data_IF_458584327305
#
_entry.id   IF_458584327305
#
_cell.length_a   1.000
_cell.length_b   1.000
_cell.length_c   1.000
_cell.angle_alpha   90.00
_cell.angle_beta   90.00
_cell.angle_gamma   90.00
#
_symmetry.space_group_name_H-M   'P 1'
#
loop_
_entity.id
_entity.type
_entity.pdbx_description
1 polymer ?
#
# COMPACT_ATOMS: atom_id res chain seq x y z
N UNK A 1 -3.79 -3.38 -15.29
CA UNK A 1 -3.26 -3.51 -14.10
C UNK A 1 -4.40 -3.80 -13.24
N UNK A 2 -4.41 -4.16 -12.11
CA UNK A 2 -5.59 -4.16 -11.46
C UNK A 2 -4.63 -3.77 -10.21
N UNK A 3 -6.06 -3.41 -9.30
CA UNK A 3 -5.86 -2.49 -7.86
C UNK A 3 -4.52 -3.00 -7.13
N UNK A 4 -4.29 -3.85 -7.11
CA UNK A 4 -3.13 -4.61 -6.17
C UNK A 4 -1.69 -4.31 -6.80
N UNK A 5 -1.67 -3.94 -8.42
CA UNK A 5 -0.70 -3.86 -9.01
C UNK A 5 -0.16 -2.12 -9.15
N UNK A 6 -1.77 -1.43 -9.04
CA UNK A 6 -1.39 0.22 -9.29
C UNK A 6 -1.08 0.60 -8.03
N UNK A 7 -1.00 -0.14 -6.67
CA UNK A 7 -0.51 0.29 -5.37
C UNK A 7 1.09 0.13 -5.51
N UNK A 8 1.15 -1.38 -6.14
CA UNK A 8 2.73 -1.81 -5.99
C UNK A 8 3.24 -1.02 -6.81
N UNK A 9 3.71 -0.59 -7.83
CA UNK A 9 3.60 0.88 -8.61
C UNK A 9 3.82 1.62 -8.41
N UNK A 10 3.00 2.52 -8.06
CA UNK A 10 2.60 3.61 -7.09
C UNK A 10 3.64 3.73 -5.83
N UNK A 11 3.84 2.63 -5.06
CA UNK A 11 4.90 2.97 -3.88
C UNK A 11 5.94 2.73 -4.52
N UNK A 12 6.18 2.00 -5.52
CA UNK A 12 7.79 1.34 -5.96
C UNK A 12 8.26 3.05 -6.73
N UNK A 13 7.23 3.82 -7.39
CA UNK A 13 7.63 4.85 -7.86
C UNK A 13 8.09 6.16 -7.13
N UNK A 14 7.60 6.24 -5.88
CA UNK A 14 7.75 6.91 -4.45
C UNK A 14 8.98 6.48 -4.06
N UNK A 15 9.36 5.22 -3.59
CA UNK A 15 10.24 4.76 -3.43
C UNK A 15 11.65 4.92 -3.72
N UNK A 16 12.07 5.16 -5.65
CA UNK A 16 12.81 5.37 -6.45
C UNK A 16 12.70 7.13 -6.61
N UNK A 17 12.40 7.97 -6.08
CA UNK A 17 12.10 9.35 -6.17
C UNK A 17 12.24 9.64 -4.44
N UNK A 18 13.53 10.56 -3.77
CA UNK A 18 13.92 10.84 -2.96
C UNK A 18 13.25 12.61 -2.80
N UNK A 19 12.84 12.80 -3.85
CA UNK A 19 12.52 14.53 -3.70
C UNK A 19 10.95 13.70 -3.66
N UNK A 20 10.23 13.18 -3.88
CA UNK A 20 8.93 12.71 -3.49
C UNK A 20 8.30 13.06 -2.32
N UNK A 21 7.32 13.73 -2.37
CA UNK A 21 6.90 14.25 -0.94
C UNK A 21 5.87 12.71 -0.23
N UNK A 22 5.83 12.64 0.96
CA UNK A 22 5.36 11.89 1.60
C UNK A 22 3.93 12.08 1.72
N UNK A 23 3.16 13.37 1.31
CA UNK A 23 1.99 13.72 1.51
C UNK A 23 1.24 13.13 0.55
N UNK A 24 1.77 13.25 -0.70
CA UNK A 24 1.56 13.47 -1.98
C UNK A 24 0.79 11.71 -2.00
N UNK A 25 1.91 10.98 -1.55
CA UNK A 25 1.88 9.00 -1.61
C UNK A 25 0.65 9.22 -0.37
N UNK A 26 0.84 9.32 0.86
CA UNK A 26 -0.30 9.26 1.31
C UNK A 26 -1.57 9.29 1.10
N UNK A 27 -2.11 10.57 0.70
CA UNK A 27 -3.20 10.87 0.34
C UNK A 27 -3.60 10.12 -0.95
N UNK A 28 -2.92 10.04 -1.79
CA UNK A 28 -3.17 9.00 -2.77
C UNK A 28 -3.17 7.87 -2.55
N UNK A 29 -2.80 6.77 -1.56
CA UNK A 29 -2.98 5.62 -0.92
C UNK A 29 -4.43 5.35 0.04
N UNK A 30 -4.66 6.43 0.93
CA UNK A 30 -5.97 6.69 1.52
C UNK A 30 -7.02 6.44 0.55
N UNK A 31 -7.24 7.37 -0.70
CA UNK A 31 -8.22 7.73 -1.14
C UNK A 31 -8.75 6.30 -2.54
N UNK A 32 -7.17 5.74 -2.95
CA UNK A 32 -7.21 4.52 -3.57
C UNK A 32 -7.64 3.12 -2.67
N UNK A 33 -6.89 2.76 -1.74
CA UNK A 33 -7.43 2.00 -0.85
C UNK A 33 -9.29 2.24 -0.66
N UNK A 34 -9.33 2.94 -0.10
CA UNK A 34 -11.12 3.28 0.53
C UNK A 34 -11.88 3.07 -0.83
N UNK A 35 -11.30 3.68 -1.76
CA UNK A 35 -12.69 3.62 -3.16
C UNK A 35 -12.59 2.36 -3.93
N UNK A 36 -11.34 1.34 -3.55
CA UNK A 36 -11.14 0.04 -4.24
C UNK A 36 -11.32 -0.84 -3.01
N UNK A 37 -11.73 -0.80 -2.18
CA UNK A 37 -11.28 -1.39 -0.98
C UNK A 37 -12.67 -2.92 -1.26
N UNK A 38 -13.48 -3.08 -1.77
CA UNK A 38 -14.26 -4.09 -2.07
C UNK A 38 -14.00 -4.69 -3.08
N UNK A 39 -13.71 -4.06 -4.07
CA UNK A 39 -12.65 -4.70 -5.27
C UNK A 39 -11.30 -5.99 -4.52
N UNK A 40 -10.39 -4.66 -4.35
CA UNK A 40 -9.38 -5.29 -3.25
C UNK A 40 -9.60 -6.75 -2.70
N UNK A 41 -10.76 -6.44 -1.66
CA UNK A 41 -11.10 -7.80 -0.83
C UNK A 41 -11.64 -9.02 -1.85
N UNK A 42 -12.25 -8.71 -2.79
CA UNK A 42 -12.83 -9.75 -3.65
C UNK A 42 -11.45 -10.28 -4.16
N UNK A 43 -10.38 -9.92 -4.15
CA UNK A 43 -8.78 -10.52 -4.52
C UNK A 43 -8.68 -11.19 -3.62
N UNK A 44 -8.55 -10.68 -2.62
CA UNK A 44 -7.82 -11.14 -1.33
C UNK A 44 -7.96 -10.42 -0.04
N UNK A 45 -9.37 -11.02 1.06
CA UNK A 45 -9.46 -10.06 2.31
C UNK A 45 -8.31 -9.78 3.38
N UNK A 46 -7.40 -10.38 3.18
CA UNK A 46 -6.10 -10.06 3.96
C UNK A 46 -5.01 -8.96 3.71
N UNK A 47 -5.19 -9.33 2.20
CA UNK A 47 -5.05 -8.21 1.61
C UNK A 47 -5.54 -6.51 1.85
N UNK A 48 -6.57 -6.87 1.37
CA UNK A 48 -7.28 -5.38 1.61
C UNK A 48 -7.42 -5.31 3.32
N UNK A 49 -7.45 -6.15 4.23
CA UNK A 49 -7.03 -5.81 5.92
C UNK A 49 -6.12 -5.11 5.97
N UNK A 50 -4.55 -5.49 5.27
CA UNK A 50 -2.98 -4.88 5.40
C UNK A 50 -3.14 -3.74 4.88
N UNK A 51 -3.52 -3.71 4.00
CA UNK A 51 -3.68 -1.98 2.84
C UNK A 51 -4.75 -1.35 4.26
N UNK A 52 -6.22 -1.58 4.75
CA UNK A 52 -6.68 -0.78 5.46
C UNK A 52 -6.56 -0.48 6.67
N UNK A 53 -5.36 -1.39 6.84
CA UNK A 53 -5.28 -1.06 8.65
C UNK A 53 -3.81 -0.43 8.74
N UNK A 54 -2.93 -1.47 8.05
CA UNK A 54 -1.63 -1.38 8.43
C UNK A 54 -1.13 -0.28 7.29
N UNK A 55 -1.14 0.17 6.26
CA UNK A 55 -0.83 0.80 5.41
C UNK A 55 -1.54 2.23 5.51
N UNK A 56 -2.83 2.09 5.91
CA UNK A 56 -3.50 3.68 6.34
C UNK A 56 -3.04 4.37 7.09
N UNK A 57 -2.75 3.42 8.59
CA UNK A 57 -2.16 3.73 9.93
C UNK A 57 -0.54 4.82 9.64
N UNK A 58 0.07 4.27 8.48
CA UNK A 58 1.36 4.79 7.92
C UNK A 58 0.91 6.45 7.23
N UNK A 59 -0.12 6.30 7.13
CA UNK A 59 -0.07 7.57 5.56
C UNK A 59 -0.68 8.33 6.89
N UNK A 60 -1.38 8.20 7.81
CA UNK A 60 -1.74 8.76 9.43
C UNK A 60 -0.29 9.90 9.90
N UNK A 61 0.30 9.53 9.34
CA UNK A 61 1.98 10.01 9.93
C UNK A 61 2.57 11.37 9.33
N UNK A 62 1.64 11.53 8.25
CA UNK A 62 1.97 12.56 7.49
C UNK A 62 1.00 13.63 7.48
N UNK A 63 -0.02 13.27 8.39
CA UNK A 63 -1.34 14.69 8.77
C UNK A 63 -0.06 15.68 9.84
N UNK A 64 -0.61 17.07 9.49
CA UNK A 64 -0.08 17.71 10.21
C UNK A 64 -0.47 18.11 11.40
N UNK A 65 0.79 18.03 12.61
CA UNK A 65 1.04 17.62 13.66
C UNK A 65 1.30 16.15 14.64
N UNK A 66 1.33 15.36 13.48
CA UNK A 66 1.33 13.98 13.78
C UNK A 66 3.04 13.55 13.40
N UNK A 67 4.12 14.86 12.95
CA UNK A 67 5.36 14.97 12.10
C UNK A 67 6.29 13.74 13.18
N UNK A 68 6.34 12.29 12.87
CA UNK A 68 6.98 11.43 13.54
C UNK A 68 7.75 10.75 11.90
N UNK A 69 8.87 10.73 11.85
CA UNK A 69 9.93 10.89 10.49
C UNK A 69 10.18 9.47 10.13
N UNK A 70 9.34 8.34 10.39
CA UNK A 70 9.45 6.62 9.93
C UNK A 70 8.66 6.84 8.47
N UNK A 71 7.61 7.27 8.01
CA UNK A 71 7.50 7.15 7.03
C UNK A 71 7.64 6.55 5.76
N UNK A 72 8.90 7.07 4.84
CA UNK A 72 9.47 6.18 4.51
C UNK A 72 9.70 4.61 4.25
N UNK A 73 10.54 4.79 5.68
CA UNK A 73 10.83 3.63 6.25
C UNK A 73 10.07 2.33 6.08
N UNK A 74 9.05 2.72 6.72
CA UNK A 74 7.63 2.06 6.83
C UNK A 74 6.77 1.61 5.49
N UNK A 75 6.71 2.21 4.81
CA UNK A 75 6.16 2.62 3.90
C UNK A 75 7.02 1.51 3.07
N UNK A 76 8.53 1.32 2.58
CA UNK A 76 9.35 0.59 1.95
C UNK A 76 9.03 -1.00 2.69
N UNK A 77 9.46 -1.05 3.98
CA UNK A 77 8.62 -2.59 5.33
C UNK A 77 7.36 -2.97 4.35
N UNK A 78 6.42 -1.95 5.11
CA UNK A 78 5.03 -2.36 4.23
C UNK A 78 4.77 -3.24 2.38
N UNK A 79 5.79 -2.45 1.73
CA UNK A 79 5.57 -2.55 -0.17
C UNK A 79 6.44 -3.91 -0.42
N UNK A 80 7.32 -4.19 0.65
CA UNK A 80 8.07 -5.71 0.73
C UNK A 80 6.95 -6.46 0.95
N UNK A 81 6.07 -6.41 2.31
CA UNK A 81 5.46 -7.29 2.61
C UNK A 81 4.34 -7.69 2.05
N UNK A 82 3.61 -6.71 1.30
CA UNK A 82 2.59 -6.54 0.17
C UNK A 82 3.04 -7.49 -1.12
N UNK A 83 3.97 -7.02 -1.64
CA UNK A 83 4.82 -7.99 -2.87
C UNK A 83 4.70 -9.21 -2.43
N UNK A 84 5.51 -10.16 -1.25
CA UNK A 84 5.30 -11.24 -0.71
C UNK A 84 3.62 -11.82 -0.24
N UNK A 85 2.36 -11.11 -0.08
CA UNK A 85 1.54 -11.17 -0.13
C UNK A 85 0.21 -11.74 -1.35
N UNK A 86 0.87 -10.82 -2.31
CA UNK A 86 0.44 -10.75 -3.66
C UNK A 86 1.39 -12.22 -4.67
N UNK A 87 2.28 -12.37 -4.33
CA UNK A 87 2.82 -12.98 -4.96
C UNK A 87 2.45 -14.62 -4.24
N UNK A 88 1.79 -15.25 -2.85
CA UNK A 88 1.57 -16.54 -2.34
C UNK A 88 0.16 -16.10 -3.05
N UNK A 89 -0.77 -15.11 -3.47
CA UNK A 89 -2.25 -15.12 -3.93
C UNK A 89 -2.02 -15.79 -5.47
N UNK A 90 -1.22 -15.14 -6.00
CA UNK A 90 -1.02 -15.89 -7.31
C UNK A 90 -0.24 -17.16 -7.46
N UNK A 91 0.35 -17.73 -6.75
CA UNK A 91 0.98 -19.17 -6.61
C UNK A 91 -0.33 -19.97 -6.34
N UNK A 92 -1.06 -19.16 -5.40
CA UNK A 92 -2.20 -20.13 -5.04
C UNK A 92 -3.20 -20.40 -6.15
N UNK A 93 -3.32 -19.23 -6.74
CA UNK A 93 -4.42 -19.46 -7.73
C UNK A 93 -3.90 -20.35 -9.36
N UNK A 94 -2.84 -20.11 -9.55
CA UNK A 94 -1.92 -21.18 -10.31
C UNK A 94 -2.09 -22.68 -10.57
N UNK A 95 -2.33 -22.89 -8.85
CA UNK A 95 -2.86 -24.13 -8.52
C UNK A 95 -3.84 -24.75 -8.81
N UNK A 96 -4.67 -23.70 -8.77
CA UNK A 96 -6.05 -24.60 -8.80
C UNK A 96 -6.42 -25.05 -10.31
#
# INVERSE_FOLDING_TARGET
MNELQNILWRIAEFLGDEAAKENDLSLWLEFFICENYETISAINADIARFLNDDIVDICEQTEPGLEGTQFRKQIADAYYKLLEMVKRVNDANAHQ
#
